data_IF_746919967658
#
_entry.id   IF_746919967658
#
_cell.length_a   1.000
_cell.length_b   1.000
_cell.length_c   1.000
_cell.angle_alpha   90.00
_cell.angle_beta   90.00
_cell.angle_gamma   90.00
#
_symmetry.space_group_name_H-M   'P 1'
#
loop_
_entity.id
_entity.type
_entity.pdbx_description
1 polymer ?
#
# COMPACT_ATOMS: atom_id res chain seq x y z
N UNK A 1 5.15 1.82 -8.04
CA UNK A 1 6.22 2.08 -8.28
C UNK A 1 7.24 1.86 -7.65
N UNK A 2 8.48 1.08 -8.20
CA UNK A 2 9.59 0.26 -7.16
C UNK A 2 10.27 2.04 -6.81
N UNK A 3 11.32 1.47 -6.11
CA UNK A 3 12.24 2.97 -5.53
C UNK A 3 13.38 3.18 -6.54
N UNK A 4 13.95 4.09 -7.16
CA UNK A 4 15.06 4.84 -8.00
C UNK A 4 16.12 4.36 -7.20
N UNK A 5 16.57 5.41 -6.26
CA UNK A 5 17.70 5.38 -6.02
C UNK A 5 17.88 4.27 -5.02
N UNK A 6 19.03 3.89 -5.22
CA UNK A 6 20.26 2.80 -5.18
C UNK A 6 20.13 2.97 -3.36
N UNK A 7 21.06 3.96 -2.76
CA UNK A 7 20.38 3.81 -1.54
C UNK A 7 19.39 3.92 -0.81
N UNK A 8 17.86 4.29 -1.21
CA UNK A 8 16.75 4.00 -1.08
C UNK A 8 16.25 2.62 -1.35
N UNK A 9 17.02 1.56 -1.81
CA UNK A 9 17.05 0.40 -2.41
C UNK A 9 17.24 -0.11 -0.99
N UNK A 10 18.59 0.28 -1.30
CA UNK A 10 19.35 -0.73 0.31
C UNK A 10 18.84 -0.50 1.81
N UNK A 11 18.28 0.88 2.07
CA UNK A 11 17.50 0.91 3.21
C UNK A 11 16.74 0.35 3.35
N UNK A 12 15.56 -0.17 2.05
CA UNK A 12 13.99 -0.64 2.03
C UNK A 12 14.52 -1.89 2.29
N UNK A 13 15.42 -2.92 1.94
CA UNK A 13 15.78 -4.15 1.66
C UNK A 13 16.38 -4.78 3.21
N UNK A 14 17.44 -4.03 3.83
CA UNK A 14 17.66 -3.74 5.20
C UNK A 14 16.01 -3.84 6.25
N UNK A 15 15.63 -2.95 6.04
CA UNK A 15 14.58 -2.46 6.94
C UNK A 15 13.45 -3.71 6.69
N UNK A 16 13.23 -4.19 5.29
CA UNK A 16 12.21 -5.40 5.01
C UNK A 16 12.96 -6.67 5.45
N UNK A 17 13.88 -6.75 5.59
CA UNK A 17 15.29 -8.09 6.15
C UNK A 17 14.99 -8.00 7.72
N UNK A 18 15.02 -6.64 8.29
CA UNK A 18 14.52 -6.85 9.56
C UNK A 18 13.57 -7.28 10.28
N UNK A 19 12.17 -6.67 9.36
CA UNK A 19 10.81 -7.05 9.61
C UNK A 19 10.58 -8.67 9.27
N UNK A 20 11.22 -9.12 8.19
CA UNK A 20 11.27 -10.34 7.89
C UNK A 20 11.76 -11.52 9.18
N UNK A 21 13.35 -11.27 9.84
CA UNK A 21 13.67 -11.96 11.06
C UNK A 21 12.52 -12.24 12.32
N UNK A 22 12.19 -10.64 12.70
CA UNK A 22 11.00 -10.41 13.59
C UNK A 22 9.92 -11.44 13.24
N UNK A 23 8.80 -11.74 12.18
CA UNK A 23 8.26 -12.30 11.95
C UNK A 23 8.78 -13.78 12.18
N UNK A 24 9.73 -14.50 12.14
CA UNK A 24 10.35 -15.73 11.87
C UNK A 24 10.63 -15.92 13.12
N UNK A 25 10.80 -15.19 13.79
CA UNK A 25 11.46 -15.52 15.71
C UNK A 25 10.33 -14.57 16.86
N UNK A 26 9.81 -13.29 16.57
CA UNK A 26 9.18 -13.16 17.68
C UNK A 26 7.73 -13.46 17.34
N UNK A 27 7.07 -13.01 18.69
CA UNK A 27 5.59 -13.79 18.74
C UNK A 27 4.74 -12.74 17.74
N UNK A 28 3.85 -12.63 17.32
CA UNK A 28 3.26 -12.11 15.68
C UNK A 28 2.26 -10.97 16.61
N UNK A 29 1.91 -10.86 17.73
CA UNK A 29 1.04 -9.93 18.33
C UNK A 29 2.12 -8.68 18.54
N UNK A 30 3.39 -8.91 18.86
CA UNK A 30 4.15 -7.87 19.47
C UNK A 30 4.96 -7.26 18.24
N UNK A 31 5.12 -7.91 17.27
CA UNK A 31 5.61 -8.16 16.03
C UNK A 31 4.69 -6.78 15.13
N UNK A 32 2.85 -7.33 15.65
CA UNK A 32 2.26 -6.06 14.82
C UNK A 32 2.03 -5.18 15.56
N UNK A 33 2.22 -5.23 16.71
CA UNK A 33 1.95 -3.65 17.63
C UNK A 33 3.19 -2.55 17.19
N UNK A 34 4.14 -3.36 16.72
CA UNK A 34 5.09 -2.38 16.47
C UNK A 34 5.09 -1.92 14.58
N UNK A 35 4.59 -2.81 13.90
CA UNK A 35 4.26 -2.84 12.54
C UNK A 35 3.15 -1.57 12.37
N UNK A 36 2.08 -1.90 13.16
CA UNK A 36 0.39 -0.68 12.92
C UNK A 36 1.32 0.94 13.16
N UNK A 37 2.69 0.52 14.16
CA UNK A 37 3.44 2.20 14.46
C UNK A 37 3.96 2.85 13.86
N UNK A 38 4.06 2.45 12.05
CA UNK A 38 4.48 2.71 11.29
C UNK A 38 3.92 4.07 10.35
N UNK A 39 4.41 5.63 9.81
CA UNK A 39 3.63 6.25 9.74
C UNK A 39 2.37 6.03 8.80
N UNK A 40 2.67 5.28 7.87
CA UNK A 40 1.60 5.04 7.34
C UNK A 40 0.33 4.46 7.65
N UNK A 41 0.51 4.02 8.72
CA UNK A 41 -0.90 3.91 9.54
C UNK A 41 -1.28 4.93 10.37
N UNK A 42 -0.97 5.86 10.56
CA UNK A 42 -1.04 6.95 11.16
C UNK A 42 -2.61 7.45 11.16
N UNK A 43 -3.02 7.11 10.66
CA UNK A 43 -4.80 7.35 10.47
C UNK A 43 -5.85 6.53 11.42
N UNK A 44 -5.28 5.27 11.73
CA UNK A 44 -5.93 3.99 12.40
C UNK A 44 -5.99 4.65 13.90
N UNK A 45 -7.24 4.64 14.07
CA UNK A 45 -7.62 4.44 15.65
C UNK A 45 -7.04 3.55 16.51
N UNK A 46 -6.91 3.48 17.61
CA UNK A 46 -6.09 2.69 18.42
C UNK A 46 -6.86 1.09 18.11
N UNK A 47 -8.48 1.38 18.46
CA UNK A 47 -9.29 0.49 18.03
C UNK A 47 -8.87 -0.79 17.64
N UNK A 48 -9.27 0.73 15.92
CA UNK A 48 -8.63 -0.31 14.55
C UNK A 48 -7.35 -0.87 14.41
N UNK A 49 -6.19 -0.47 15.09
CA UNK A 49 -5.20 -0.80 15.02
C UNK A 49 -5.00 -1.97 16.17
N UNK A 50 -5.85 -2.15 17.46
CA UNK A 50 -5.87 -3.42 17.91
C UNK A 50 -6.66 -4.58 17.45
N UNK A 51 -7.87 -4.30 16.70
CA UNK A 51 -8.34 -5.05 15.44
C UNK A 51 -7.43 -5.92 14.63
N UNK A 52 -6.69 -4.72 13.75
CA UNK A 52 -6.01 -5.68 12.85
C UNK A 52 -4.67 -6.54 13.24
N UNK A 53 -4.09 -5.67 14.36
CA UNK A 53 -3.09 -6.60 15.22
C UNK A 53 -3.60 -8.10 15.34
N UNK A 54 -4.54 -8.38 16.51
CA UNK A 54 -5.60 -9.31 16.58
C UNK A 54 -5.65 -10.04 15.39
N UNK A 55 -6.22 -9.47 14.17
CA UNK A 55 -6.51 -10.18 12.87
C UNK A 55 -5.80 -10.89 12.39
N UNK A 56 -4.11 -10.02 12.24
CA UNK A 56 -3.15 -10.74 11.86
C UNK A 56 -2.31 -11.21 12.49
N UNK A 57 -1.97 -11.58 14.14
CA UNK A 57 -1.51 -12.36 14.44
C UNK A 57 -1.63 -14.01 14.42
N UNK A 58 -3.05 -14.15 13.19
CA UNK A 58 -3.23 -15.47 13.23
C UNK A 58 -2.66 -15.65 11.90
N UNK A 59 -1.63 -15.12 11.22
CA UNK A 59 -1.23 -15.75 10.36
C UNK A 59 0.29 -16.52 10.49
N UNK A 60 1.11 -16.88 9.70
CA UNK A 60 2.60 -17.85 9.67
C UNK A 60 3.42 -17.05 9.65
N UNK A 61 4.16 -16.84 10.92
CA UNK A 61 4.99 -15.74 10.88
C UNK A 61 6.32 -16.27 9.75
N UNK A 62 7.21 -17.40 9.80
CA UNK A 62 7.79 -17.22 9.16
C UNK A 62 7.24 -17.27 7.19
N UNK A 63 5.69 -17.56 6.91
CA UNK A 63 5.34 -17.34 5.51
C UNK A 63 5.01 -15.86 5.47
N UNK A 64 4.56 -15.14 6.22
CA UNK A 64 5.25 -13.90 6.31
C UNK A 64 6.47 -13.04 5.94
N UNK A 65 7.10 -13.34 6.53
CA UNK A 65 8.45 -13.20 6.23
C UNK A 65 8.75 -13.35 4.78
N UNK A 66 8.48 -14.49 3.93
CA UNK A 66 9.47 -14.93 3.00
C UNK A 66 8.23 -13.73 2.06
N UNK A 67 6.89 -13.83 2.02
CA UNK A 67 6.09 -13.09 1.45
C UNK A 67 6.89 -11.57 1.15
N UNK A 68 7.16 -11.23 2.61
CA UNK A 68 7.56 -9.77 2.44
C UNK A 68 8.91 -9.48 2.13
N UNK A 69 10.05 -10.39 1.72
CA UNK A 69 11.00 -10.50 0.93
C UNK A 69 10.59 -10.75 -0.49
N UNK A 70 9.86 -11.33 -0.94
CA UNK A 70 9.78 -11.96 -1.82
C UNK A 70 9.17 -10.29 -2.55
N UNK A 71 8.41 -9.56 -2.25
CA UNK A 71 7.62 -8.59 -2.69
C UNK A 71 7.98 -7.28 -2.13
N UNK A 72 9.19 -7.14 -1.76
CA UNK A 72 10.32 -5.77 -1.30
C UNK A 72 10.37 -4.70 -2.35
N UNK A 73 10.01 -3.53 -1.90
CA UNK A 73 10.07 -2.51 -2.85
C UNK A 73 11.40 -2.42 -3.84
N UNK A 74 12.51 -2.74 -2.61
CA UNK A 74 14.01 -3.21 -2.81
C UNK A 74 14.42 -3.69 -4.16
N UNK A 75 13.40 -4.83 -4.75
CA UNK A 75 13.74 -6.08 -5.42
C UNK A 75 12.52 -5.32 -7.07
N UNK A 76 11.87 -4.62 -6.54
CA UNK A 76 10.40 -3.66 -7.99
C UNK A 76 11.28 -3.54 -8.37
N UNK A 77 11.32 -3.12 -9.95
CA UNK A 77 11.45 -2.32 -10.86
C UNK A 77 10.97 -1.12 -10.73
N UNK A 78 11.50 0.04 -10.86
CA UNK A 78 11.05 1.04 -10.95
C UNK A 78 9.84 1.19 -12.54
N UNK A 79 8.59 1.44 -12.14
CA UNK A 79 7.77 1.60 -13.27
C UNK A 79 7.07 2.75 -14.03
N UNK A 80 7.95 3.65 -13.40
CA UNK A 80 7.26 5.54 -13.83
C UNK A 80 7.97 5.10 -14.68
N UNK A 81 8.91 4.94 -15.99
CA UNK A 81 9.10 4.69 -17.17
C UNK A 81 7.86 3.85 -17.74
N UNK A 82 7.47 3.13 -17.38
CA UNK A 82 6.30 2.39 -18.55
C UNK A 82 5.07 2.77 -18.07
N UNK A 83 5.02 3.44 -16.92
CA UNK A 83 3.43 4.29 -17.01
C UNK A 83 3.42 5.41 -17.82
N UNK A 84 4.36 6.05 -18.02
CA UNK A 84 4.58 7.12 -18.77
C UNK A 84 4.59 6.72 -19.82
N UNK A 85 5.15 5.73 -20.43
CA UNK A 85 5.06 5.37 -21.97
C UNK A 85 3.85 4.06 -22.55
N UNK A 86 2.94 4.34 -21.62
CA UNK A 86 1.39 2.89 -21.74
C UNK A 86 0.73 3.92 -23.13
N UNK A 87 0.06 3.07 -23.52
CA UNK A 87 -1.02 3.24 -24.78
C UNK A 87 -2.30 3.04 -23.64
N UNK A 88 -2.65 2.52 -22.17
CA UNK A 88 -3.91 2.60 -22.07
C UNK A 88 -4.30 3.11 -20.69
N UNK A 89 -5.35 3.75 -20.26
CA UNK A 89 -5.44 4.19 -19.56
C UNK A 89 -5.21 3.76 -17.83
N UNK A 90 -4.76 4.15 -16.58
CA UNK A 90 -4.22 4.02 -15.64
C UNK A 90 -5.18 4.96 -14.55
N UNK A 91 -5.70 4.17 -13.63
CA UNK A 91 -6.04 5.34 -12.55
C UNK A 91 -5.85 4.76 -11.35
N UNK A 92 -5.18 5.87 -10.66
CA UNK A 92 -4.66 5.55 -9.18
C UNK A 92 -5.71 6.32 -7.74
N UNK A 93 -5.91 5.06 -7.20
CA UNK A 93 -6.89 5.42 -6.05
C UNK A 93 -6.05 5.41 -4.83
N UNK A 94 -6.36 6.74 -3.96
CA UNK A 94 -5.61 6.63 -2.50
C UNK A 94 -6.76 7.08 -1.45
N UNK A 95 -6.23 6.72 0.14
CA UNK A 95 -6.96 7.50 0.61
C UNK A 95 -6.76 8.96 0.96
N UNK A 96 -7.65 9.70 0.83
CA UNK A 96 -7.19 11.20 1.03
C UNK A 96 -6.66 11.55 2.49
N UNK A 97 -6.16 10.72 3.58
CA UNK A 97 -5.68 10.76 5.02
C UNK A 97 -4.24 10.16 4.52
N UNK A 98 -3.70 9.45 3.26
CA UNK A 98 -2.68 9.08 3.38
C UNK A 98 -1.74 9.98 2.39
N UNK A 99 -1.41 10.85 2.71
CA UNK A 99 -0.02 11.52 2.37
C UNK A 99 0.54 11.19 1.21
N UNK A 100 1.92 9.61 2.03
CA UNK A 100 2.78 9.36 1.15
C UNK A 100 2.59 8.86 -0.37
N UNK A 101 1.06 8.56 -0.39
CA UNK A 101 0.69 7.92 -1.60
C UNK A 101 -0.31 9.04 -2.40
N UNK A 102 -0.54 10.02 -1.56
CA UNK A 102 -1.01 10.93 -2.51
C UNK A 102 0.07 11.37 -3.05
N UNK A 103 1.33 11.71 -1.96
CA UNK A 103 2.50 12.77 -3.36
C UNK A 103 2.98 11.33 -4.55
N UNK A 104 2.77 10.20 -4.21
CA UNK A 104 3.15 9.19 -5.12
C UNK A 104 2.11 9.39 -6.69
N UNK A 105 1.37 9.25 -6.23
CA UNK A 105 0.13 9.63 -7.02
C UNK A 105 0.40 11.20 -8.06
N UNK A 106 0.81 12.09 -7.51
CA UNK A 106 1.27 13.50 -8.09
C UNK A 106 2.50 13.76 -8.93
N UNK A 107 3.15 12.56 -7.96
CA UNK A 107 4.50 12.54 -9.41
C UNK A 107 3.79 11.77 -10.52
N UNK A 108 2.84 10.82 -10.39
CA UNK A 108 2.46 10.03 -12.07
C UNK A 108 1.64 10.78 -12.44
N UNK A 109 1.60 10.78 -14.15
CA UNK A 109 0.93 11.00 -14.90
C UNK A 109 -0.20 10.52 -15.05
N UNK A 110 -1.43 10.06 -14.20
CA UNK A 110 -2.29 9.33 -14.29
C UNK A 110 -3.75 10.13 -13.83
N UNK A 111 -4.61 9.61 -13.92
CA UNK A 111 -5.90 9.67 -13.48
C UNK A 111 -6.00 9.60 -12.00
N UNK A 112 -6.02 10.70 -10.65
CA UNK A 112 -6.12 10.45 -9.21
C UNK A 112 -7.46 10.23 -8.94
N UNK A 113 -7.32 9.71 -7.87
CA UNK A 113 -8.94 9.73 -7.02
C UNK A 113 -8.75 9.30 -5.84
N UNK A 114 -8.76 10.03 -4.88
CA UNK A 114 -8.68 10.80 -3.68
C UNK A 114 -10.27 9.64 -2.40
N UNK A 115 -10.09 8.82 -1.73
CA UNK A 115 -10.94 7.99 -1.42
C UNK A 115 -11.38 8.72 -0.14
N UNK A 116 -12.18 9.40 -0.09
CA UNK A 116 -12.35 10.40 1.21
C UNK A 116 -12.55 9.62 2.39
N UNK A 117 -12.28 10.04 3.50
CA UNK A 117 -12.07 9.54 5.09
C UNK A 117 -11.88 7.96 4.83
N UNK A 118 -10.41 8.14 4.25
CA UNK A 118 -9.75 6.75 4.21
C UNK A 118 -8.33 6.65 4.56
N UNK A 119 -7.64 6.05 4.87
CA UNK A 119 -6.19 6.04 4.98
C UNK A 119 -5.72 5.11 4.30
N UNK A 120 -4.22 4.78 4.66
CA UNK A 120 -3.58 3.85 3.99
C UNK A 120 -4.76 2.44 3.03
N UNK A 121 -5.41 1.95 3.74
CA UNK A 121 -6.49 0.84 3.44
C UNK A 121 -8.23 1.55 3.15
N UNK A 122 -7.59 1.84 2.35
CA UNK A 122 -9.01 2.88 1.92
C UNK A 122 -10.04 1.80 1.42
N UNK A 123 -9.57 0.46 1.00
CA UNK A 123 -10.99 -0.20 0.81
C UNK A 123 -11.50 -1.28 2.10
N UNK A 124 -10.62 -0.56 3.20
CA UNK A 124 -11.30 -1.12 4.23
C UNK A 124 -11.76 -0.05 5.09
N UNK A 125 -11.28 1.21 5.12
CA UNK A 125 -11.73 2.71 5.93
C UNK A 125 -12.87 2.77 5.34
N UNK A 126 -13.30 2.82 3.96
CA UNK A 126 -14.92 2.99 3.23
C UNK A 126 -15.00 2.88 2.00
N UNK A 127 -15.42 1.27 2.12
CA UNK A 127 -15.47 0.03 0.94
C UNK A 127 -16.18 0.89 0.13
N UNK A 128 -17.23 1.61 0.53
CA UNK A 128 -18.60 2.61 -0.19
C UNK A 128 -18.07 3.83 -1.14
N UNK A 129 -17.25 4.41 -0.96
CA UNK A 129 -16.54 5.62 -1.83
C UNK A 129 -15.44 4.59 -2.82
N UNK A 130 -14.95 3.90 -2.03
CA UNK A 130 -13.96 2.73 -3.07
C UNK A 130 -15.18 2.38 -4.20
N UNK A 131 -15.90 1.70 -3.85
CA UNK A 131 -17.01 1.04 -4.51
C UNK A 131 -17.24 2.12 -5.86
N UNK A 132 -18.13 3.31 -5.03
CA UNK A 132 -18.72 4.38 -5.93
C UNK A 132 -17.91 5.02 -6.71
N UNK A 133 -16.28 4.89 -6.52
CA UNK A 133 -15.05 5.76 -7.40
C UNK A 133 -15.10 4.81 -8.61
N UNK A 134 -14.89 3.28 -7.88
CA UNK A 134 -14.82 2.51 -9.04
C UNK A 134 -15.75 2.38 -10.20
N UNK A 135 -17.17 2.33 -9.84
CA UNK A 135 -18.16 2.05 -10.39
C UNK A 135 -18.23 3.83 -11.60
N UNK A 136 -17.69 4.31 -11.14
CA UNK A 136 -17.60 5.64 -11.72
C UNK A 136 -16.55 5.92 -12.42
N UNK A 137 -15.26 5.35 -12.54
CA UNK A 137 -14.42 4.75 -13.71
C UNK A 137 -14.76 3.93 -14.55
N UNK A 138 -15.61 2.88 -14.27
CA UNK A 138 -15.70 2.56 -15.44
C UNK A 138 -16.89 2.42 -16.23
N UNK A 139 -18.11 3.65 -15.67
CA UNK A 139 -18.73 3.74 -16.70
C UNK A 139 -18.74 5.21 -17.45
N UNK A 140 -17.46 6.02 -17.47
CA UNK A 140 -16.88 7.12 -18.27
C UNK A 140 -15.96 6.02 -19.87
N UNK A 141 -15.00 4.81 -18.58
CA UNK A 141 -14.47 4.11 -20.05
C UNK A 141 -15.61 3.42 -21.03
N UNK A 142 -16.88 2.66 -20.38
CA UNK A 142 -17.51 2.66 -21.56
C UNK A 142 -18.15 3.36 -22.39
N UNK A 143 -17.96 4.68 -21.81
CA UNK A 143 -19.05 5.75 -23.01
C UNK A 143 -17.80 6.08 -24.21
N UNK A 144 -16.57 6.05 -23.62
CA UNK A 144 -15.03 6.02 -24.78
C UNK A 144 -15.03 5.19 -25.86
N UNK A 145 -15.77 3.87 -25.74
CA UNK A 145 -15.71 2.77 -26.42
C UNK A 145 -16.56 2.84 -27.60
N UNK A 146 -17.76 3.56 -27.34
CA UNK A 146 -18.76 3.50 -28.39
C UNK A 146 -18.86 4.66 -29.22
#
# INVERSE_FOLDING_TARGET
PGLQDADARQARLTSDRRWASRFRSEPLEAVFADWYQQPVFASLTDEQRNALIALRSRNNGPRLAEMLEATSLAVQPDLRPALTARDFSFDYLYGERDGKFAAIAAELNVMRHAISHAGHNAHRDNPEAVAASLAQILRYRTKDTL
#
